data_IF_515317933596
#
_entry.id   IF_515317933596
#
_cell.length_a   1.000
_cell.length_b   1.000
_cell.length_c   1.000
_cell.angle_alpha   90.00
_cell.angle_beta   90.00
_cell.angle_gamma   90.00
#
_symmetry.space_group_name_H-M   'P 1'
#
loop_
_entity.id
_entity.type
_entity.pdbx_description
1 polymer ?
#
# COMPACT_ATOMS: atom_id res chain seq x y z
N UNK A 1 -44.79 31.20 0.00
CA UNK A 1 -45.64 29.80 -0.56
C UNK A 1 -46.44 30.05 -1.40
N UNK A 2 -47.34 30.74 -1.40
CA UNK A 2 -47.84 31.21 -2.69
C UNK A 2 -47.09 30.88 -4.68
N UNK A 3 -46.06 32.17 -4.06
CA UNK A 3 -45.20 32.33 -5.36
C UNK A 3 -44.74 30.38 -5.98
N UNK A 4 -44.64 29.26 -5.01
CA UNK A 4 -44.08 28.43 -5.46
C UNK A 4 -45.39 27.46 -5.94
N UNK A 5 -46.20 27.64 -5.76
CA UNK A 5 -47.63 27.13 -5.98
C UNK A 5 -47.99 27.45 -7.33
N UNK A 6 -47.54 28.58 -7.70
CA UNK A 6 -48.40 29.01 -9.14
C UNK A 6 -47.45 28.75 -10.55
N UNK A 7 -46.10 28.18 -10.11
CA UNK A 7 -44.76 27.69 -10.78
C UNK A 7 -45.68 26.46 -12.10
N UNK A 8 -46.33 26.58 -12.84
CA UNK A 8 -46.94 25.21 -13.42
C UNK A 8 -46.03 25.08 -14.48
N UNK A 9 -45.18 26.13 -15.09
CA UNK A 9 -43.81 25.07 -16.24
C UNK A 9 -42.24 25.01 -15.60
N UNK A 10 -41.66 23.98 -16.39
CA UNK A 10 -40.39 23.81 -16.24
C UNK A 10 -39.59 25.06 -16.36
N UNK A 11 -39.81 25.92 -17.09
CA UNK A 11 -39.52 27.38 -17.17
C UNK A 11 -39.00 28.20 -15.54
N UNK A 12 -40.55 28.12 -15.08
CA UNK A 12 -40.52 28.70 -13.67
C UNK A 12 -40.24 28.24 -12.39
N UNK A 13 -40.06 26.85 -12.56
CA UNK A 13 -39.21 26.22 -11.80
C UNK A 13 -37.88 26.46 -11.76
N UNK A 14 -36.81 26.42 -12.68
CA UNK A 14 -35.85 27.01 -13.25
C UNK A 14 -35.15 28.71 -12.76
N UNK A 15 -36.23 29.45 -13.09
CA UNK A 15 -36.18 30.74 -12.10
C UNK A 15 -36.31 30.72 -10.84
N UNK A 16 -36.86 30.19 -10.46
CA UNK A 16 -37.52 29.98 -8.61
C UNK A 16 -36.16 28.87 -8.02
N UNK A 17 -35.44 28.11 -8.95
CA UNK A 17 -34.18 27.61 -8.58
C UNK A 17 -32.78 28.78 -8.46
N UNK A 18 -33.21 29.77 -9.28
CA UNK A 18 -32.09 30.56 -9.76
C UNK A 18 -32.47 32.09 -8.39
N UNK A 19 -33.29 31.97 -8.38
CA UNK A 19 -33.76 33.37 -7.28
C UNK A 19 -33.92 32.49 -5.72
N UNK A 20 -33.62 31.24 -5.91
CA UNK A 20 -33.08 30.55 -4.44
C UNK A 20 -34.69 30.27 -3.58
N UNK A 21 -35.48 30.11 -4.39
CA UNK A 21 -37.41 30.04 -3.81
C UNK A 21 -36.63 28.47 -3.34
N UNK A 22 -36.40 27.89 -4.53
CA UNK A 22 -36.32 26.30 -4.44
C UNK A 22 -34.44 26.01 -4.20
N UNK A 23 -34.25 25.25 -3.13
CA UNK A 23 -33.10 24.66 -3.48
C UNK A 23 -32.53 23.04 -2.77
N UNK A 24 -32.03 22.54 -3.42
CA UNK A 24 -31.36 21.47 -2.94
C UNK A 24 -30.79 21.32 -2.04
N UNK A 25 -31.33 20.34 -0.61
CA UNK A 25 -31.11 20.14 0.99
C UNK A 25 -29.74 19.62 0.15
N UNK A 26 -28.34 19.79 0.82
CA UNK A 26 -26.95 19.31 0.76
C UNK A 26 -27.45 17.41 1.55
N UNK A 27 -26.38 16.79 0.38
CA UNK A 27 -26.51 15.67 1.38
C UNK A 27 -25.95 15.34 2.63
N UNK A 28 -26.52 14.55 3.75
CA UNK A 28 -26.33 14.25 4.92
C UNK A 28 -25.05 13.23 5.14
N UNK A 29 -23.66 13.25 4.84
CA UNK A 29 -22.54 12.56 4.92
C UNK A 29 -22.39 11.78 6.52
N UNK A 30 -21.90 10.94 6.66
CA UNK A 30 -21.15 10.28 7.61
C UNK A 30 -19.99 10.63 7.74
N UNK A 31 -19.41 11.29 9.16
CA UNK A 31 -18.01 11.11 9.26
C UNK A 31 -17.01 10.28 9.42
N UNK A 32 -15.76 10.70 8.71
CA UNK A 32 -14.80 9.63 8.86
C UNK A 32 -13.68 9.92 9.55
N UNK A 33 -14.05 10.77 10.83
CA UNK A 33 -12.98 10.91 11.84
C UNK A 33 -12.29 10.00 12.56
N UNK A 34 -13.53 8.91 13.29
CA UNK A 34 -13.08 8.03 14.45
C UNK A 34 -12.33 7.01 13.53
N UNK A 35 -12.40 6.70 12.37
CA UNK A 35 -11.63 5.61 11.15
C UNK A 35 -10.24 6.24 11.49
N UNK A 36 -10.29 7.47 10.95
CA UNK A 36 -9.02 7.98 10.51
C UNK A 36 -8.27 7.66 12.21
N UNK A 37 -8.72 8.46 13.05
CA UNK A 37 -7.59 8.25 14.43
C UNK A 37 -7.26 6.69 14.68
N UNK A 38 -8.68 6.03 14.93
CA UNK A 38 -7.85 4.76 14.59
C UNK A 38 -6.94 4.18 13.88
N UNK A 39 -6.73 4.54 12.25
CA UNK A 39 -5.91 4.04 11.35
C UNK A 39 -4.04 4.44 12.08
N UNK A 40 -4.78 5.58 12.07
CA UNK A 40 -3.39 6.20 12.88
C UNK A 40 -3.20 5.58 14.08
N UNK A 41 -3.41 5.23 15.23
CA UNK A 41 -3.29 4.06 16.24
C UNK A 41 -2.86 3.35 15.50
N UNK A 42 -3.51 2.04 14.58
CA UNK A 42 -2.86 1.33 14.19
C UNK A 42 -1.65 1.43 13.47
N UNK A 43 -1.50 2.38 12.36
CA UNK A 43 0.05 2.96 11.76
C UNK A 43 1.34 2.90 12.73
N UNK A 44 0.86 2.89 13.67
CA UNK A 44 2.15 3.49 14.96
C UNK A 44 2.54 1.87 15.77
N UNK A 45 1.47 1.08 15.24
CA UNK A 45 2.01 -0.22 16.10
C UNK A 45 0.59 -0.62 17.43
N UNK A 46 0.03 0.45 17.72
CA UNK A 46 -1.22 0.04 18.43
C UNK A 46 -2.28 -0.52 17.99
N UNK A 47 -2.85 -1.10 19.16
CA UNK A 47 -4.40 -1.72 18.77
C UNK A 47 -4.16 -3.22 17.53
N UNK A 48 -3.19 -3.86 18.11
CA UNK A 48 -2.50 -4.72 16.67
C UNK A 48 -2.04 -6.15 18.34
N UNK A 49 -2.70 -5.96 18.96
CA UNK A 49 -2.34 -7.38 20.02
C UNK A 49 -2.73 -8.56 19.86
N UNK A 50 -2.85 -9.44 20.32
CA UNK A 50 -3.80 -10.55 20.32
C UNK A 50 -4.93 -10.66 20.33
N UNK A 51 -5.59 -10.62 21.83
CA UNK A 51 -7.05 -9.93 22.08
C UNK A 51 -7.58 -9.23 21.22
N UNK A 52 -7.34 -8.30 20.03
CA UNK A 52 -7.43 -7.88 19.17
C UNK A 52 -8.11 -8.27 17.81
N UNK A 53 -7.11 -9.40 17.45
CA UNK A 53 -7.21 -10.08 16.41
C UNK A 53 -7.61 -11.07 16.14
N UNK A 54 -8.88 -10.98 15.01
CA UNK A 54 -9.56 -12.09 14.57
C UNK A 54 -9.21 -13.13 13.32
N UNK A 55 -9.35 -13.81 13.46
CA UNK A 55 -8.79 -14.65 12.68
C UNK A 55 -7.83 -15.91 12.08
N UNK A 56 -7.45 -16.70 11.56
CA UNK A 56 -6.55 -17.17 11.64
C UNK A 56 -5.26 -16.27 11.17
N UNK A 57 -3.67 -17.01 11.17
CA UNK A 57 -2.66 -16.35 10.44
C UNK A 57 -2.67 -15.84 9.33
N UNK A 58 -2.91 -17.46 8.45
CA UNK A 58 -2.82 -17.15 7.12
C UNK A 58 -3.93 -17.04 6.19
N UNK A 59 -4.95 -16.53 7.31
CA UNK A 59 -6.41 -15.49 6.69
C UNK A 59 -6.11 -14.01 6.41
N UNK A 60 -4.99 -13.58 7.67
CA UNK A 60 -4.98 -12.36 7.93
C UNK A 60 -3.50 -11.64 6.74
N UNK A 61 -2.73 -12.67 6.35
CA UNK A 61 -1.64 -12.79 5.76
C UNK A 61 -1.31 -13.97 4.94
N UNK A 62 -1.84 -14.18 3.78
CA UNK A 62 -1.89 -15.70 3.40
C UNK A 62 0.12 -15.93 2.92
N UNK A 63 0.32 -17.17 2.89
CA UNK A 63 1.83 -17.82 2.95
C UNK A 63 2.22 -17.04 1.99
N UNK A 64 1.67 -18.22 0.54
CA UNK A 64 2.34 -17.11 -1.02
C UNK A 64 2.48 -15.97 -0.93
N UNK A 65 1.27 -14.62 -0.17
CA UNK A 65 1.90 -13.31 -0.30
C UNK A 65 2.90 -13.06 0.64
N UNK A 66 3.52 -14.15 1.47
CA UNK A 66 3.99 -13.23 2.08
C UNK A 66 5.71 -13.96 1.89
N UNK A 67 5.50 -14.52 0.97
CA UNK A 67 7.07 -15.45 0.14
C UNK A 67 7.27 -14.68 -1.29
N UNK A 68 6.03 -13.85 -1.22
CA UNK A 68 6.14 -13.16 -2.61
C UNK A 68 7.11 -11.93 -1.98
N UNK A 69 6.19 -11.16 -1.23
CA UNK A 69 6.90 -9.93 -0.63
C UNK A 69 8.49 -9.80 -0.63
N UNK A 70 8.88 -11.38 -0.12
CA UNK A 70 10.48 -11.33 0.25
C UNK A 70 11.24 -11.38 -0.71
N UNK A 71 10.50 -12.46 -2.08
CA UNK A 71 11.66 -13.03 -3.13
C UNK A 71 11.89 -12.02 -4.23
N UNK A 72 10.78 -11.08 -4.14
CA UNK A 72 10.11 -10.32 -5.25
C UNK A 72 11.47 -9.11 -5.34
N UNK A 73 11.69 -8.47 -4.20
CA UNK A 73 12.69 -7.44 -3.89
C UNK A 73 14.30 -7.72 -3.95
N UNK A 74 14.29 -9.06 -3.68
CA UNK A 74 15.73 -9.69 -3.68
C UNK A 74 16.24 -10.02 -4.85
N UNK A 75 14.79 -10.55 -5.60
CA UNK A 75 15.24 -10.84 -7.06
C UNK A 75 15.23 -9.62 -7.94
N UNK A 76 14.96 -8.22 -7.77
CA UNK A 76 15.05 -6.91 -8.50
C UNK A 76 16.27 -6.70 -7.99
N UNK A 77 16.61 -6.59 -6.53
CA UNK A 77 18.05 -6.23 -6.07
C UNK A 77 18.96 -6.69 -6.70
N UNK A 78 19.13 -8.42 -7.10
CA UNK A 78 20.03 -9.07 -8.05
C UNK A 78 20.00 -8.87 -9.37
N UNK A 79 18.99 -7.88 -9.34
CA UNK A 79 18.93 -7.60 -11.23
C UNK A 79 19.81 -6.17 -11.42
N UNK A 80 19.10 -5.62 -10.37
CA UNK A 80 19.34 -3.82 -10.31
C UNK A 80 20.99 -3.92 -10.43
N UNK A 81 21.41 -4.82 -9.69
CA UNK A 81 23.29 -4.74 -9.71
C UNK A 81 24.06 -5.62 -10.56
N UNK A 82 23.11 -6.78 -11.36
CA UNK A 82 23.87 -6.73 -12.30
C UNK A 82 23.68 -5.90 -13.71
N UNK A 83 22.50 -5.22 -14.23
CA UNK A 83 22.72 -4.05 -14.78
C UNK A 83 23.22 -2.67 -14.22
N UNK A 84 23.90 -2.55 -13.52
CA UNK A 84 24.91 -2.05 -13.31
C UNK A 84 26.36 -1.95 -13.03
N UNK A 85 26.71 -3.20 -13.36
CA UNK A 85 27.70 -4.38 -13.93
C UNK A 85 28.64 -4.38 -12.31
N UNK A 86 27.76 -4.37 -10.91
CA UNK A 86 28.54 -4.63 -9.73
C UNK A 86 28.82 -6.28 -9.49
N UNK A 87 27.79 -6.95 -10.23
CA UNK A 87 28.06 -8.11 -10.24
C UNK A 87 28.19 -9.04 -11.77
N UNK A 88 29.15 -10.20 -11.98
CA UNK A 88 29.06 -10.85 -12.74
C UNK A 88 27.99 -11.94 -13.34
N UNK A 89 27.68 -12.18 -14.37
CA UNK A 89 26.52 -13.11 -14.85
C UNK A 89 26.48 -14.09 -13.90
N UNK A 90 27.85 -14.56 -13.71
CA UNK A 90 27.33 -15.94 -13.04
C UNK A 90 27.09 -16.04 -11.49
N UNK A 91 27.83 -14.86 -11.17
CA UNK A 91 27.52 -14.57 -9.47
C UNK A 91 25.92 -14.25 -9.04
N UNK A 92 25.34 -13.51 -10.41
CA UNK A 92 23.88 -13.12 -10.47
C UNK A 92 23.48 -14.70 -10.42
N UNK A 93 23.48 -15.65 -11.61
CA UNK A 93 22.56 -16.61 -11.30
C UNK A 93 23.24 -17.41 -10.39
N UNK A 94 24.05 -17.48 -9.74
CA UNK A 94 24.37 -18.46 -7.87
C UNK A 94 23.56 -17.55 -7.31
N UNK A 95 23.12 -16.62 -6.95
CA UNK A 95 22.67 -15.84 -5.86
C UNK A 95 20.66 -16.09 -6.12
N UNK A 96 20.70 -15.99 -7.31
CA UNK A 96 19.25 -16.36 -8.48
C UNK A 96 19.01 -17.38 -7.55
N UNK A 97 19.88 -18.48 -7.89
CA UNK A 97 18.95 -20.04 -7.24
C UNK A 97 18.82 -20.09 -5.63
N UNK A 98 20.36 -19.87 -4.93
CA UNK A 98 20.14 -19.18 -3.49
C UNK A 98 19.08 -19.04 -3.32
N UNK A 99 18.60 -17.41 -3.87
CA UNK A 99 17.67 -16.99 -3.47
C UNK A 99 15.86 -17.66 -3.55
N UNK A 100 15.94 -18.40 -4.79
CA UNK A 100 14.70 -19.30 -4.52
C UNK A 100 14.74 -20.41 -3.56
N UNK A 101 15.57 -21.10 -2.65
CA UNK A 101 15.50 -21.58 -1.91
C UNK A 101 15.55 -20.85 -0.26
N UNK A 102 15.16 -19.70 -0.40
CA UNK A 102 14.67 -19.06 0.68
C UNK A 102 16.15 -18.45 1.78
N UNK A 103 17.34 -18.85 1.73
CA UNK A 103 18.69 -18.62 2.18
C UNK A 103 18.12 -16.50 2.77
N UNK A 104 17.99 -16.13 1.91
CA UNK A 104 17.97 -14.58 1.97
C UNK A 104 16.28 -14.15 2.89
N UNK A 105 16.54 -13.04 3.83
CA UNK A 105 15.62 -12.62 4.38
C UNK A 105 14.71 -11.07 4.29
N UNK A 106 16.29 -10.70 3.57
CA UNK A 106 15.79 -9.46 2.68
C UNK A 106 17.13 -8.94 2.45
N UNK A 107 17.01 -7.24 1.56
CA UNK A 107 18.15 -7.16 0.26
C UNK A 107 19.23 -6.47 1.28
N UNK A 108 19.32 -6.43 2.60
CA UNK A 108 20.30 -6.46 3.19
C UNK A 108 20.65 -7.23 3.69
N UNK A 109 20.15 -8.30 3.95
CA UNK A 109 20.72 -9.88 4.22
C UNK A 109 21.30 -10.29 3.30
N UNK A 110 20.60 -10.00 1.69
CA UNK A 110 21.47 -10.66 0.66
C UNK A 110 22.76 -9.85 0.46
N UNK A 111 22.73 -8.48 0.35
CA UNK A 111 24.54 -7.62 0.57
C UNK A 111 25.79 -8.24 1.35
N UNK A 112 24.72 -8.35 2.70
CA UNK A 112 25.35 -8.60 3.47
C UNK A 112 26.13 -10.58 3.82
N UNK A 113 25.42 -11.28 2.39
CA UNK A 113 26.08 -12.58 1.46
C UNK A 113 26.93 -12.44 0.81
N UNK A 114 26.91 -11.02 0.32
CA UNK A 114 28.05 -10.86 -0.93
C UNK A 114 29.15 -9.90 -0.54
N UNK A 115 28.97 -9.22 0.28
CA UNK A 115 30.33 -8.37 1.03
C UNK A 115 30.93 -9.58 1.18
N UNK A 116 30.36 -10.34 2.37
CA UNK A 116 31.58 -11.02 3.60
C UNK A 116 31.61 -12.49 2.06
N UNK A 117 31.04 -12.51 1.05
CA UNK A 117 31.67 -13.07 -0.09
C UNK A 117 32.73 -13.05 -0.92
N UNK A 118 33.43 -11.64 -1.00
CA UNK A 118 33.61 -10.79 -1.82
C UNK A 118 33.36 -10.70 -3.29
N UNK A 119 32.06 -10.96 -3.22
CA UNK A 119 31.22 -10.44 -5.11
C UNK A 119 30.42 -9.03 -4.86
N UNK A 120 30.59 -8.18 -3.55
CA UNK A 120 29.95 -7.18 -3.54
C UNK A 120 31.14 -6.14 -2.80
N UNK A 121 31.39 -4.48 -2.97
CA UNK A 121 32.00 -4.09 -2.18
C UNK A 121 31.48 -3.15 -0.99
N UNK A 122 31.83 -3.18 0.16
CA UNK A 122 31.15 -1.83 1.13
C UNK A 122 31.10 -0.80 0.55
N UNK A 123 30.09 -0.19 0.29
CA UNK A 123 29.83 1.29 0.23
C UNK A 123 30.30 2.04 1.36
N UNK A 124 31.49 3.00 1.47
CA UNK A 124 31.66 3.54 2.36
C UNK A 124 30.84 4.84 2.47
N UNK A 125 29.96 4.59 3.54
CA UNK A 125 28.82 5.64 4.06
C UNK A 125 29.34 6.91 5.14
#
# INVERSE_FOLDING_TARGET
>A
MEEASECITRADVRTAVASGLIRAKPKNGTSYGRIRYAQGQKAKGKRKGPGSRGGRQNARIRDKTRWISVIRPIRDELKTLREEGSITPSVYRMYYRRAKGGVYKSRRNLRTHMISAGHLKEEEN
#
